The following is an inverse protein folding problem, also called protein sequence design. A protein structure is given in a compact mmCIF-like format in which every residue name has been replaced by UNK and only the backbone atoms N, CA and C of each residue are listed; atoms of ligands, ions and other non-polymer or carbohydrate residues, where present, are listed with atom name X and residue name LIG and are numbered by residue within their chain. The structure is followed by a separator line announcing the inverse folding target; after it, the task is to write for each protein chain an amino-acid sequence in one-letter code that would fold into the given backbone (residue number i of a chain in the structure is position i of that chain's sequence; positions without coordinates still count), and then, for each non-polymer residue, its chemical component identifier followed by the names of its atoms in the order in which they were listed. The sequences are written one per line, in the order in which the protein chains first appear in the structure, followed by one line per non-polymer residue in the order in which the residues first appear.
data_IF_172996112863
#
_entry.id   IF_172996112863
#
_cell.length_a   1.000
_cell.length_b   1.000
_cell.length_c   1.000
_cell.angle_alpha   90.00
_cell.angle_beta   90.00
_cell.angle_gamma   90.00
#
_symmetry.space_group_name_H-M   'P 1'
#
loop_
_entity.id
_entity.type
_entity.pdbx_description
1 polymer ?
#
# COMPACT_ATOMS: atom_id res chain seq x y z
N UNK A 1 7.57 -27.66 45.96
CA UNK A 1 8.49 -26.90 45.36
C UNK A 1 8.43 -26.60 43.52
N UNK A 2 7.41 -25.66 43.43
CA UNK A 2 6.95 -25.67 42.03
C UNK A 2 7.73 -24.41 41.13
N UNK A 3 8.43 -24.60 39.93
CA UNK A 3 9.12 -23.60 39.08
C UNK A 3 7.81 -22.63 38.42
N UNK A 4 7.83 -21.31 39.21
CA UNK A 4 7.23 -20.23 38.36
C UNK A 4 7.86 -19.50 37.06
N UNK A 5 7.13 -19.85 35.94
CA UNK A 5 7.20 -19.09 34.45
C UNK A 5 6.82 -17.88 34.43
N UNK A 6 7.77 -16.55 34.49
CA UNK A 6 7.50 -15.74 34.09
C UNK A 6 7.35 -15.14 32.71
N UNK A 7 5.90 -15.22 32.40
CA UNK A 7 5.92 -14.59 30.97
C UNK A 7 6.39 -12.98 30.93
N UNK A 8 7.14 -12.81 30.13
CA UNK A 8 7.77 -11.75 29.37
C UNK A 8 6.96 -11.38 27.84
N UNK A 9 6.87 -10.26 27.47
CA UNK A 9 6.64 -9.63 26.17
C UNK A 9 5.01 -9.96 25.77
N UNK A 10 4.69 -8.26 25.31
CA UNK A 10 3.27 -7.56 24.99
C UNK A 10 2.87 -6.27 25.34
N UNK A 11 4.20 -5.67 25.32
CA UNK A 11 3.99 -4.53 25.35
C UNK A 11 5.47 -3.65 24.40
N UNK A 12 4.83 -3.58 23.11
CA UNK A 12 5.85 -2.44 22.16
C UNK A 12 5.16 -2.88 20.77
N UNK A 13 4.84 -2.20 19.97
CA UNK A 13 4.54 -2.24 18.60
C UNK A 13 2.76 -2.18 18.03
N UNK A 14 2.44 -0.56 18.31
CA UNK A 14 1.38 -0.32 17.55
C UNK A 14 1.39 0.75 17.30
N UNK A 15 2.26 1.80 16.80
CA UNK A 15 2.49 2.78 16.32
C UNK A 15 3.81 3.44 15.93
N UNK A 16 4.29 2.39 14.38
CA UNK A 16 5.11 2.73 13.81
C UNK A 16 4.07 3.06 12.77
N UNK A 17 4.54 4.78 12.31
CA UNK A 17 3.71 5.44 11.20
C UNK A 17 3.53 4.64 9.73
N UNK A 18 2.29 4.90 9.12
CA UNK A 18 1.70 5.10 8.22
C UNK A 18 2.79 5.90 7.16
N UNK A 19 3.64 6.83 7.29
CA UNK A 19 4.59 7.77 6.51
C UNK A 19 6.28 6.82 6.83
N UNK A 20 6.85 6.26 5.62
CA UNK A 20 8.51 6.16 5.57
C UNK A 20 8.89 4.94 6.07
N UNK A 21 8.61 4.12 5.30
CA UNK A 21 9.31 2.40 5.61
C UNK A 21 10.96 2.75 5.49
N UNK A 22 11.68 3.55 6.22
CA UNK A 22 13.22 4.12 5.50
C UNK A 22 13.95 3.72 4.49
N UNK A 23 12.47 4.00 2.91
CA UNK A 23 13.27 4.09 2.02
C UNK A 23 13.60 5.36 1.03
N UNK A 24 14.46 5.70 0.98
CA UNK A 24 15.41 6.80 0.28
C UNK A 24 15.90 6.83 -0.89
N UNK A 25 14.88 7.09 -2.14
CA UNK A 25 15.57 6.47 -3.39
C UNK A 25 16.35 7.89 -3.89
N UNK A 26 17.78 7.43 -3.93
CA UNK A 26 18.80 8.36 -4.40
C UNK A 26 18.52 8.82 -5.96
N UNK A 27 19.84 9.54 -6.44
CA UNK A 27 20.12 9.82 -7.40
C UNK A 27 20.27 8.68 -9.04
N UNK A 28 21.13 7.84 -7.94
CA UNK A 28 21.59 6.66 -8.64
C UNK A 28 20.79 5.83 -9.23
N UNK A 29 19.35 5.64 -8.74
CA UNK A 29 18.98 5.07 -9.17
C UNK A 29 17.08 5.07 -10.05
N UNK A 30 17.24 6.40 -9.92
CA UNK A 30 16.55 7.12 -11.07
C UNK A 30 16.88 6.74 -12.15
N UNK A 31 18.15 5.96 -13.24
CA UNK A 31 18.58 5.72 -14.43
C UNK A 31 17.82 3.98 -14.63
N UNK A 32 17.85 3.40 -13.46
CA UNK A 32 17.07 2.38 -13.40
C UNK A 32 15.42 2.34 -13.43
N UNK A 33 15.24 3.24 -12.40
CA UNK A 33 13.76 3.50 -12.42
C UNK A 33 13.21 3.66 -14.00
N UNK A 34 13.94 4.90 -14.82
CA UNK A 34 13.59 5.38 -15.68
C UNK A 34 13.62 4.17 -16.93
N UNK A 35 14.52 3.45 -16.64
CA UNK A 35 14.89 2.29 -17.72
C UNK A 35 13.88 1.08 -17.60
N UNK A 36 13.34 0.57 -16.45
CA UNK A 36 12.01 -0.19 -16.06
C UNK A 36 10.84 0.46 -16.50
N UNK A 37 10.99 1.56 -16.40
CA UNK A 37 9.31 1.67 -17.01
C UNK A 37 9.06 2.13 -18.27
N UNK A 38 10.18 2.51 -18.94
CA UNK A 38 10.05 3.17 -20.25
C UNK A 38 10.40 1.48 -21.21
N UNK A 39 11.09 0.68 -20.78
CA UNK A 39 11.20 -1.01 -21.08
C UNK A 39 9.91 -1.95 -20.96
N UNK A 40 9.20 -1.54 -20.32
CA UNK A 40 7.62 -2.06 -19.83
C UNK A 40 6.41 -1.08 -19.90
N UNK A 41 6.55 -0.28 -20.62
CA UNK A 41 5.52 1.21 -21.28
C UNK A 41 5.29 0.78 -22.99
N UNK A 42 4.20 0.47 -23.56
CA UNK A 42 4.13 1.23 -24.94
C UNK A 42 4.79 2.66 -25.17
N UNK A 43 4.94 3.78 -24.20
CA UNK A 43 5.49 4.81 -25.05
C UNK A 43 6.24 4.75 -24.49
N UNK A 44 7.78 5.44 -25.34
CA UNK A 44 9.20 5.45 -25.35
C UNK A 44 9.30 7.30 -24.89
N UNK A 45 8.55 7.78 -24.60
CA UNK A 45 8.62 8.81 -23.77
C UNK A 45 8.42 8.81 -22.48
N UNK A 46 8.94 9.60 -21.37
CA UNK A 46 8.98 9.34 -19.58
C UNK A 46 7.74 9.98 -19.33
N UNK A 47 7.33 10.63 -19.83
CA UNK A 47 5.85 11.56 -19.05
C UNK A 47 4.91 10.78 -19.36
N UNK A 48 4.57 10.06 -20.79
CA UNK A 48 3.78 9.59 -21.14
C UNK A 48 4.09 7.72 -20.16
N UNK A 49 5.17 7.25 -20.49
CA UNK A 49 5.04 6.16 -20.10
C UNK A 49 4.65 5.88 -18.46
N UNK A 50 5.29 7.04 -17.48
CA UNK A 50 4.94 6.94 -16.25
C UNK A 50 3.39 7.12 -15.92
N UNK A 51 2.42 7.21 -16.68
CA UNK A 51 1.30 7.25 -16.92
C UNK A 51 0.17 6.28 -17.50
N UNK A 52 0.76 5.47 -17.55
CA UNK A 52 0.11 3.91 -18.02
C UNK A 52 0.35 2.71 -16.57
N UNK A 53 0.23 3.49 -15.59
CA UNK A 53 0.55 2.27 -14.79
C UNK A 53 -0.86 2.42 -13.51
N UNK A 54 -1.55 1.64 -13.01
CA UNK A 54 -2.31 1.58 -12.29
C UNK A 54 -1.74 1.13 -10.65
N UNK A 55 -2.41 1.05 -9.95
CA UNK A 55 -2.07 0.83 -8.36
C UNK A 55 -3.62 -0.26 -7.86
N UNK A 56 -3.02 -1.70 -8.16
CA UNK A 56 -3.54 -2.62 -8.16
C UNK A 56 -4.34 -3.20 -6.31
N UNK A 57 -2.74 -3.56 -6.06
CA UNK A 57 -2.86 -4.11 -4.65
C UNK A 57 -1.74 -3.41 -3.51
N UNK A 58 -2.72 -3.89 -2.10
CA UNK A 58 -1.28 -3.73 -1.11
C UNK A 58 -1.14 -5.15 -0.74
N UNK A 59 0.56 -5.68 -0.62
CA UNK A 59 0.55 -7.02 -0.13
C UNK A 59 1.68 -6.89 0.69
N UNK A 60 1.37 -7.58 1.89
CA UNK A 60 2.26 -7.26 3.41
C UNK A 60 2.93 -8.08 3.84
N UNK A 61 3.86 -8.04 4.22
CA UNK A 61 4.86 -9.39 4.79
C UNK A 61 4.57 -10.29 5.56
N UNK A 62 3.25 -10.12 6.59
CA UNK A 62 2.70 -11.44 6.86
C UNK A 62 1.88 -11.79 6.27
N UNK A 63 1.44 -11.87 4.63
CA UNK A 63 1.02 -12.34 3.52
C UNK A 63 1.66 -12.99 3.02
N UNK A 64 2.63 -13.00 3.43
CA UNK A 64 4.11 -14.15 2.75
C UNK A 64 3.58 -15.66 3.22
N UNK A 65 3.28 -15.83 3.87
CA UNK A 65 2.68 -17.61 4.26
C UNK A 65 1.89 -18.07 3.57
N UNK A 66 0.56 -16.73 2.72
CA UNK A 66 -0.37 -16.98 2.04
C UNK A 66 -0.56 -16.71 0.55
N UNK A 67 0.48 -16.36 0.11
CA UNK A 67 0.97 -15.84 -1.02
C UNK A 67 2.25 -15.52 -1.48
N UNK A 68 3.10 -16.94 -2.25
CA UNK A 68 4.26 -16.53 -2.67
C UNK A 68 4.45 -15.31 -3.58
N UNK A 69 4.23 -14.39 -3.10
CA UNK A 69 3.68 -12.74 -3.80
C UNK A 69 4.51 -11.46 -3.27
N UNK A 70 4.95 -11.73 -2.25
CA UNK A 70 5.84 -10.59 -1.40
C UNK A 70 7.30 -10.73 -1.94
N UNK A 71 8.21 -9.63 -2.38
CA UNK A 71 9.26 -9.11 -2.37
C UNK A 71 10.11 -8.31 -1.72
N UNK A 72 10.83 -8.34 -0.98
CA UNK A 72 11.66 -7.45 -0.22
C UNK A 72 12.50 -6.74 -0.71
N UNK A 73 12.77 -7.11 -2.00
CA UNK A 73 12.72 -5.86 -2.91
C UNK A 73 11.84 -4.84 -3.97
N UNK A 74 12.31 -3.50 -3.66
CA UNK A 74 11.33 -3.01 -5.07
C UNK A 74 11.80 -3.44 -6.09
N UNK A 75 11.04 -3.78 -7.12
CA UNK A 75 11.21 -4.12 -8.06
C UNK A 75 11.59 -2.99 -9.30
N UNK A 76 11.33 -1.62 -9.15
CA UNK A 76 11.47 -0.40 -9.68
C UNK A 76 13.37 0.04 -9.50
N UNK A 77 13.75 0.34 -8.24
CA UNK A 77 14.71 0.52 -7.35
C UNK A 77 15.64 -0.06 -7.33
N UNK A 78 15.08 -1.25 -6.84
CA UNK A 78 15.90 -2.90 -6.21
C UNK A 78 16.58 -2.21 -4.83
N UNK A 79 15.91 -0.87 -4.09
CA UNK A 79 15.68 -1.19 -2.59
C UNK A 79 15.37 -2.00 -1.48
N UNK A 80 16.02 -3.22 -1.06
CA UNK A 80 15.68 -4.10 -0.31
C UNK A 80 14.83 -3.84 1.13
N UNK A 81 14.45 -4.67 1.77
CA UNK A 81 13.91 -4.28 3.37
C UNK A 81 12.25 -3.55 3.28
N UNK A 82 11.73 -3.84 2.27
CA UNK A 82 10.09 -3.42 2.28
C UNK A 82 9.40 -4.57 3.45
N UNK A 83 8.74 -3.78 3.81
CA UNK A 83 7.11 -4.64 4.71
C UNK A 83 5.79 -4.88 4.14
N UNK A 84 5.98 -3.89 3.11
CA UNK A 84 4.88 -3.78 1.74
C UNK A 84 5.25 -3.52 0.20
N UNK A 85 4.65 -4.28 -0.27
CA UNK A 85 4.55 -4.18 -1.72
C UNK A 85 3.14 -3.63 -1.86
N UNK A 86 3.52 -2.99 -3.14
CA UNK A 86 2.43 -2.12 -3.75
C UNK A 86 2.59 -2.65 -5.24
N UNK A 87 1.16 -3.51 -5.55
CA UNK A 87 1.56 -3.99 -6.86
C UNK A 87 0.78 -2.94 -7.88
N UNK A 88 1.71 -2.68 -8.71
CA UNK A 88 1.13 -1.42 -10.05
C UNK A 88 0.90 -2.80 -11.65
N UNK A 89 0.08 -2.12 -12.30
CA UNK A 89 -0.03 -3.06 -13.36
C UNK A 89 -0.04 -1.96 -14.45
N UNK A 90 0.45 -2.25 -15.63
CA UNK A 90 0.45 -1.68 -17.47
C UNK A 90 -0.15 -2.41 -17.64
N UNK A 91 -1.31 -1.88 -18.01
CA UNK A 91 -2.75 -2.12 -18.61
C UNK A 91 -2.45 -2.86 -20.17
N UNK A 92 -1.70 -1.58 -20.82
CA UNK A 92 -1.27 -1.60 -22.47
C UNK A 92 -0.30 -3.04 -22.79
N UNK A 93 0.64 -3.03 -21.65
CA UNK A 93 1.60 -4.15 -21.78
C UNK A 93 1.72 -5.31 -20.94
N UNK A 94 0.70 -5.18 -19.76
CA UNK A 94 0.42 -6.94 -19.17
C UNK A 94 1.08 -6.70 -18.20
N UNK A 95 2.21 -6.10 -18.08
CA UNK A 95 3.68 -6.10 -16.41
C UNK A 95 2.97 -5.67 -15.28
N UNK A 96 3.44 -6.53 -14.55
CA UNK A 96 3.27 -6.22 -13.28
C UNK A 96 4.56 -5.42 -12.88
N UNK A 97 4.52 -4.96 -11.67
CA UNK A 97 5.55 -4.53 -10.81
C UNK A 97 5.43 -4.63 -8.63
N UNK A 98 6.24 -5.32 -8.24
CA UNK A 98 6.24 -5.08 -6.73
C UNK A 98 6.87 -3.86 -6.23
N UNK A 99 6.65 -2.84 -6.09
CA UNK A 99 7.23 -1.51 -5.38
C UNK A 99 7.29 -1.01 -4.34
N UNK A 100 8.10 -0.14 -3.97
CA UNK A 100 8.07 0.42 -2.28
C UNK A 100 7.30 1.86 -2.40
N UNK A 101 6.77 2.27 -1.04
CA UNK A 101 5.69 3.64 -1.95
C UNK A 101 6.58 4.82 -1.63
N UNK A 102 7.79 4.63 -1.58
CA UNK A 102 8.70 6.04 -2.41
C UNK A 102 8.79 5.95 -3.82
N UNK A 103 8.64 4.86 -4.30
CA UNK A 103 8.56 4.50 -5.54
C UNK A 103 7.59 5.22 -6.52
N UNK A 104 6.27 4.64 -6.28
CA UNK A 104 4.93 5.14 -6.42
C UNK A 104 4.85 6.34 -6.50
N UNK A 105 4.77 6.96 -5.03
CA UNK A 105 4.55 8.26 -5.06
C UNK A 105 5.63 9.39 -5.35
N UNK A 106 6.89 9.04 -6.50
CA UNK A 106 7.47 9.93 -6.72
C UNK A 106 7.57 9.82 -8.38
N UNK A 107 7.81 8.56 -9.01
CA UNK A 107 7.94 8.56 -10.23
C UNK A 107 6.34 7.89 -11.17
N UNK A 108 5.21 7.46 -10.63
CA UNK A 108 4.35 6.91 -11.03
C UNK A 108 2.96 7.84 -11.22
N UNK A 109 2.55 8.67 -11.99
CA UNK A 109 1.07 9.44 -12.08
C UNK A 109 0.07 8.19 -12.26
N UNK A 110 -0.67 7.86 -11.47
CA UNK A 110 -1.95 7.15 -11.07
C UNK A 110 -2.58 7.67 -12.37
N UNK A 111 -3.36 6.37 -13.48
CA UNK A 111 -4.48 7.12 -14.00
C UNK A 111 -5.76 7.54 -13.57
N UNK A 112 -6.40 8.52 -14.07
CA UNK A 112 -7.49 9.73 -12.83
C UNK A 112 -6.70 10.75 -12.09
N UNK A 113 -4.75 11.02 -12.54
CA UNK A 113 -4.30 12.18 -11.83
C UNK A 113 -3.63 12.61 -12.75
N UNK A 114 -3.53 14.44 -12.63
CA UNK A 114 -3.00 15.04 -13.57
C UNK A 114 -1.19 15.80 -13.44
N UNK A 115 -1.12 15.69 -12.36
CA UNK A 115 0.47 15.47 -11.65
C UNK A 115 1.03 14.20 -10.59
N UNK A 116 1.74 14.87 -10.15
CA UNK A 116 2.68 14.07 -8.92
C UNK A 116 1.70 13.65 -7.79
N UNK A 117 1.93 14.94 -7.43
CA UNK A 117 1.43 15.41 -6.40
C UNK A 117 -0.30 14.70 -6.12
N UNK A 118 -1.23 14.80 -6.95
CA UNK A 118 -2.14 14.08 -6.69
C UNK A 118 -2.10 13.03 -7.19
N UNK A 119 -1.32 12.26 -8.08
CA UNK A 119 -0.99 10.84 -8.03
C UNK A 119 -0.59 10.31 -6.60
N UNK A 120 0.28 10.69 -5.79
CA UNK A 120 0.78 10.35 -4.43
C UNK A 120 -0.25 10.64 -3.66
N UNK A 121 -0.94 11.18 -3.49
CA UNK A 121 -2.79 11.86 -2.35
C UNK A 121 -3.47 10.46 -2.78
N UNK A 122 -3.70 10.53 -4.07
CA UNK A 122 -4.56 9.19 -4.70
C UNK A 122 -4.10 7.70 -4.37
N UNK A 123 -2.69 7.89 -4.55
CA UNK A 123 -2.09 6.35 -3.88
C UNK A 123 -2.54 6.33 -2.17
N UNK A 124 -1.84 7.55 -1.88
CA UNK A 124 -2.03 7.09 0.16
C UNK A 124 -3.54 7.07 0.70
N UNK A 125 -4.74 7.94 0.33
CA UNK A 125 -5.97 7.59 -0.25
C UNK A 125 -6.40 5.61 0.03
N UNK A 126 -6.28 5.16 -1.42
CA UNK A 126 -6.25 3.72 -2.29
C UNK A 126 -5.94 3.03 -0.86
N UNK A 127 -4.37 3.37 -0.80
CA UNK A 127 -3.37 2.62 -0.03
C UNK A 127 -4.72 2.20 2.03
N UNK A 128 -4.76 3.48 2.38
CA UNK A 128 -5.27 3.60 3.26
C UNK A 128 -7.16 2.90 3.18
N UNK A 129 -7.68 2.91 2.36
CA UNK A 129 -8.89 1.72 2.49
C UNK A 129 -8.57 0.60 2.04
N UNK A 130 -7.47 -0.01 1.26
CA UNK A 130 -7.45 -1.30 1.07
C UNK A 130 -6.98 -1.76 2.88
N UNK A 131 -6.12 -0.92 3.37
CA UNK A 131 -5.37 -0.97 5.33
C UNK A 131 -6.96 -1.15 5.50
N UNK A 132 -7.78 -0.36 5.50
CA UNK A 132 -8.38 -0.51 6.46
C UNK A 132 -9.99 -1.82 6.11
N UNK A 133 -10.10 -2.00 4.82
CA UNK A 133 -10.89 -2.95 4.30
C UNK A 133 -10.14 -4.00 4.39
N UNK A 134 -8.85 -4.45 4.24
CA UNK A 134 -8.12 -5.63 5.18
C UNK A 134 -8.51 -6.01 6.39
N UNK A 135 -8.48 -5.03 7.54
CA UNK A 135 -8.37 -5.02 8.82
C UNK A 135 -9.80 -5.22 9.39
N UNK A 136 -11.01 -4.81 8.36
CA UNK A 136 -12.04 -5.29 8.63
C UNK A 136 -12.54 -6.51 8.43
N UNK A 137 -12.11 -7.16 7.44
CA UNK A 137 -12.09 -8.27 6.90
C UNK A 137 -11.98 -9.46 8.00
N UNK A 138 -10.34 -9.23 8.55
CA UNK A 138 -10.25 -9.81 9.00
C UNK A 138 -10.54 -10.16 10.87
N UNK A 139 -11.24 -9.26 10.82
CA UNK A 139 -12.47 -8.92 12.33
C UNK A 139 -13.79 -9.70 11.71
N UNK A 140 -14.22 -9.75 10.95
CA UNK A 140 -15.46 -9.90 10.59
C UNK A 140 -16.06 -11.52 11.24
N UNK A 141 -15.16 -12.45 11.36
CA UNK A 141 -15.62 -13.99 11.91
C UNK A 141 -15.41 -13.46 14.08
N UNK A 142 -14.90 -12.71 14.66
CA UNK A 142 -15.11 -12.29 16.05
C UNK A 142 -15.75 -11.39 15.97
N UNK A 143 -16.17 -10.72 14.81
CA UNK A 143 -17.24 -9.78 15.32
C UNK A 143 -18.64 -10.36 14.89
N UNK A 144 -19.26 -11.00 14.16
CA UNK A 144 -20.23 -11.80 13.81
C UNK A 144 -20.37 -13.03 15.15
N UNK A 145 -19.13 -13.49 15.64
CA UNK A 145 -19.46 -14.65 16.96
C UNK A 145 -19.90 -14.12 17.95
N UNK A 146 -18.68 -13.87 19.18
CA UNK A 146 -18.85 -13.21 20.29
C UNK A 146 -17.64 -12.19 20.69
N UNK A 147 -18.14 -10.92 19.85
CA UNK A 147 -16.26 -9.99 20.39
C UNK A 147 -16.13 -9.51 21.40
N UNK A 148 -14.86 -9.62 21.98
CA UNK A 148 -14.13 -8.25 22.83
C UNK A 148 -14.70 -7.18 22.84
N UNK A 149 -14.83 -6.34 24.06
CA UNK A 149 -14.80 -5.08 23.47
C UNK A 149 -13.77 -4.54 22.99
N UNK A 150 -12.25 -4.82 23.01
CA UNK A 150 -11.12 -4.62 22.32
C UNK A 150 -11.63 -4.44 20.23
N UNK A 151 -12.16 -5.84 20.16
CA UNK A 151 -12.41 -6.09 18.15
C UNK A 151 -13.54 -5.39 18.05
N UNK A 152 -14.77 -5.00 19.14
CA UNK A 152 -15.89 -3.96 18.60
C UNK A 152 -15.24 -2.87 18.42
N UNK A 153 -14.35 -2.49 18.98
CA UNK A 153 -13.45 -1.13 19.05
C UNK A 153 -13.13 -1.00 17.74
N UNK A 154 -11.79 -1.68 17.86
CA UNK A 154 -10.94 -1.87 16.59
C UNK A 154 -12.24 -1.82 14.99
N UNK A 155 -12.87 -2.48 15.32
CA UNK A 155 -13.61 -2.94 14.25
C UNK A 155 -14.44 -1.57 13.24
N UNK A 156 -15.37 -1.13 14.76
CA UNK A 156 -16.20 0.70 14.49
C UNK A 156 -14.68 1.20 13.87
N UNK A 157 -13.69 1.19 14.66
CA UNK A 157 -12.64 2.63 14.10
C UNK A 157 -12.14 2.29 12.41
N UNK A 158 -12.27 0.79 12.24
CA UNK A 158 -11.73 0.41 10.83
C UNK A 158 -12.85 1.14 9.97
N UNK A 159 -14.11 0.84 10.43
CA UNK A 159 -15.55 0.74 9.51
C UNK A 159 -15.84 2.25 9.32
N UNK A 160 -15.27 3.17 10.66
CA UNK A 160 -15.28 4.71 10.21
C UNK A 160 -14.29 5.20 9.27
N UNK A 161 -13.39 4.69 9.42
CA UNK A 161 -11.57 5.12 8.58
C UNK A 161 -12.42 4.97 7.00
N UNK A 162 -13.03 3.96 6.51
CA UNK A 162 -13.70 3.56 5.10
C UNK A 162 -14.91 4.27 5.16
N UNK A 163 -15.72 4.98 5.54
CA UNK A 163 -16.76 5.64 5.78
C UNK A 163 -16.56 6.89 5.57
N UNK A 164 -15.52 7.61 6.31
CA UNK A 164 -14.94 8.80 6.41
C UNK A 164 -14.77 8.97 4.77
N UNK A 165 -13.76 8.07 4.22
CA UNK A 165 -13.21 8.14 3.11
C UNK A 165 -14.18 7.74 1.35
N UNK A 166 -15.51 7.43 2.20
CA UNK A 166 -16.80 7.59 1.25
C UNK A 166 -17.27 8.63 0.86
N UNK A 167 -17.27 9.34 2.18
CA UNK A 167 -18.22 10.24 2.49
C UNK A 167 -17.20 11.67 1.55
N UNK A 168 -16.06 11.74 1.66
CA UNK A 168 -14.96 12.62 0.79
C UNK A 168 -14.79 12.34 -0.21
N UNK A 169 -15.42 11.08 -0.82
CA UNK A 169 -15.85 10.91 -2.11
C UNK A 169 -17.18 11.23 -2.82
N UNK A 170 -18.21 11.33 -2.37
CA UNK A 170 -19.55 11.35 -2.35
C UNK A 170 -19.80 13.42 -2.41
N UNK A 171 -18.35 13.98 -1.70
CA UNK A 171 -18.47 15.37 -1.53
C UNK A 171 -17.85 15.58 -2.54
N UNK A 172 -17.08 15.19 -3.28
CA UNK A 172 -16.31 15.39 -4.00
C UNK A 172 -16.94 15.24 -5.68
N UNK A 173 -18.16 14.41 -5.14
CA UNK A 173 -18.91 14.11 -6.99
C UNK A 173 -19.89 15.35 -6.66
N UNK A 174 -20.28 16.01 -5.99
CA UNK A 174 -21.56 17.02 -6.01
C UNK A 174 -21.01 17.81 -7.43
N UNK A 175 -21.54 17.59 -8.29
CA UNK A 175 -22.02 17.80 -9.64
C UNK A 175 -22.57 19.86 -9.46
N UNK A 176 -21.22 20.55 -10.11
CA UNK A 176 -21.57 21.89 -10.72
C UNK A 176 -22.39 21.53 -12.42
#
# INVERSE_FOLDING_TARGET
MGKGRKLRGLRASFRKSLTGDGEKVTKKELPIIRYKILSNSLSDDWEEARREWEFVSLIEEEDYDSLDRFSDNCELCNQGGLRRNYEIYNAGTGKRFLVGSTCIKNFIILKGTETQEQSAAAFEFQVKQLSAAKRIQALIPSVLSQPTQHEALIFRNASKEILETLDNLLMSVSWG
#
